data_IF_088310289700
#
_entry.id   IF_088310289700
#
_cell.length_a   1.000
_cell.length_b   1.000
_cell.length_c   1.000
_cell.angle_alpha   90.00
_cell.angle_beta   90.00
_cell.angle_gamma   90.00
#
_symmetry.space_group_name_H-M   'P 1'
#
loop_
_entity.id
_entity.type
_entity.pdbx_description
1 polymer ?
#
# COMPACT_ATOMS: atom_id res chain seq x y z
N UNK A 1 34.55 -38.03 40.76
CA UNK A 1 33.64 -38.19 41.02
C UNK A 1 32.39 -37.41 41.16
N UNK A 2 31.21 -37.55 41.43
CA UNK A 2 29.74 -37.04 41.11
C UNK A 2 29.83 -36.19 42.67
N UNK A 3 29.11 -35.19 43.03
CA UNK A 3 27.56 -34.85 43.23
C UNK A 3 27.43 -33.73 43.79
N UNK A 4 26.48 -32.58 42.92
CA UNK A 4 26.06 -31.39 43.30
C UNK A 4 24.90 -32.04 43.40
N UNK A 5 23.74 -31.73 44.43
CA UNK A 5 22.60 -31.47 44.99
C UNK A 5 21.84 -30.69 45.24
N UNK A 6 20.63 -30.32 44.61
CA UNK A 6 19.87 -29.47 44.18
C UNK A 6 19.35 -28.36 45.73
N UNK A 7 18.79 -27.42 46.20
CA UNK A 7 18.15 -26.61 46.71
C UNK A 7 16.92 -25.96 45.76
N UNK A 8 15.99 -26.04 46.20
CA UNK A 8 14.64 -25.51 45.66
C UNK A 8 14.02 -24.67 46.43
N UNK A 9 13.44 -23.23 46.10
CA UNK A 9 12.35 -22.29 46.61
C UNK A 9 11.26 -22.11 45.51
N UNK A 10 10.50 -22.17 46.18
CA UNK A 10 9.25 -21.57 45.05
C UNK A 10 8.33 -20.51 45.66
N UNK A 11 8.18 -19.64 45.25
CA UNK A 11 6.34 -18.95 45.09
C UNK A 11 6.71 -17.71 46.20
N UNK A 12 5.78 -16.63 45.35
CA UNK A 12 4.66 -15.57 46.51
C UNK A 12 5.27 -14.23 46.85
N UNK A 13 5.32 -12.92 45.80
CA UNK A 13 4.06 -11.92 46.23
C UNK A 13 4.21 -10.98 45.07
N UNK A 14 3.10 -10.92 44.74
CA UNK A 14 3.06 -9.13 44.21
C UNK A 14 3.26 -7.86 44.87
N UNK A 15 3.35 -6.60 44.79
CA UNK A 15 2.14 -6.26 45.21
C UNK A 15 1.82 -5.10 43.95
N UNK A 16 0.16 -5.05 43.77
CA UNK A 16 -0.58 -3.92 42.99
C UNK A 16 -0.80 -2.39 43.83
N UNK A 17 -1.14 -1.07 42.63
CA UNK A 17 -1.08 0.12 42.86
C UNK A 17 0.38 0.87 42.82
N UNK A 18 -0.25 1.79 41.83
CA UNK A 18 -1.15 2.82 41.51
C UNK A 18 -0.64 3.93 40.26
N UNK A 19 -1.06 3.95 39.31
CA UNK A 19 -1.42 5.57 38.63
C UNK A 19 -0.68 6.65 39.08
N UNK A 20 0.32 7.08 38.36
CA UNK A 20 0.69 8.42 38.16
C UNK A 20 0.70 8.85 36.28
N UNK A 21 0.18 9.35 36.06
CA UNK A 21 -0.04 10.25 34.99
C UNK A 21 0.20 12.05 35.12
N UNK A 22 1.04 12.41 33.87
CA UNK A 22 0.75 13.41 34.25
C UNK A 22 0.46 13.88 32.45
N UNK A 23 -0.61 14.28 32.99
CA UNK A 23 -1.83 15.43 31.49
C UNK A 23 -1.06 16.40 30.80
N UNK A 24 -0.15 16.02 29.71
CA UNK A 24 0.06 16.67 28.73
C UNK A 24 -0.73 17.09 27.60
N UNK A 25 -1.07 18.36 27.93
CA UNK A 25 -2.32 18.79 26.98
C UNK A 25 -1.95 18.74 25.20
N UNK A 26 -2.49 17.72 24.50
CA UNK A 26 -2.15 17.33 23.27
C UNK A 26 -3.07 18.40 22.35
N UNK A 27 -3.48 19.59 22.06
CA UNK A 27 -4.35 20.27 21.77
C UNK A 27 -4.03 19.69 19.74
N UNK A 28 -5.34 18.85 19.32
CA UNK A 28 -5.48 18.96 18.11
C UNK A 28 -6.88 19.24 17.55
N UNK A 29 -6.91 19.82 16.54
CA UNK A 29 -8.34 20.09 16.50
C UNK A 29 -9.15 19.41 15.43
N UNK A 30 -10.32 19.08 15.83
CA UNK A 30 -11.34 18.49 15.58
C UNK A 30 -11.71 18.49 14.15
N UNK A 31 -11.23 17.57 13.28
CA UNK A 31 -11.23 17.46 11.94
C UNK A 31 -13.46 16.80 12.00
N UNK A 32 -13.90 17.83 12.06
CA UNK A 32 -15.38 17.97 11.68
C UNK A 32 -15.73 17.31 10.15
N UNK A 33 -15.96 15.71 10.29
CA UNK A 33 -16.73 14.86 9.17
C UNK A 33 -18.45 15.85 9.17
N UNK A 34 -18.46 16.15 8.17
CA UNK A 34 -19.88 16.08 7.59
C UNK A 34 -20.52 15.26 6.69
N UNK A 35 -21.35 14.45 7.64
CA UNK A 35 -21.76 13.58 7.31
C UNK A 35 -22.98 14.24 6.26
N UNK A 36 -23.10 14.20 4.79
CA UNK A 36 -24.18 14.11 4.40
C UNK A 36 -25.16 13.26 3.95
N UNK A 37 -26.10 12.76 4.84
CA UNK A 37 -27.32 11.95 4.71
C UNK A 37 -27.92 12.51 2.99
N UNK A 38 -28.35 11.56 2.28
CA UNK A 38 -28.89 11.75 1.49
C UNK A 38 -29.82 10.54 1.24
N UNK A 39 -30.99 10.46 1.44
CA UNK A 39 -32.31 9.55 1.91
C UNK A 39 -32.07 8.38 0.53
N UNK A 40 -32.67 7.64 0.77
CA UNK A 40 -33.33 6.43 -0.67
C UNK A 40 -35.00 7.16 -0.66
N UNK A 41 -34.68 7.49 -1.85
CA UNK A 41 -36.04 7.24 -2.16
C UNK A 41 -36.43 6.18 -3.43
N UNK A 42 -37.46 5.58 -3.05
CA UNK A 42 -38.43 4.42 -4.14
C UNK A 42 -39.02 5.52 -4.86
N UNK A 43 -39.25 4.92 -6.36
CA UNK A 43 -40.06 5.21 -7.07
C UNK A 43 -39.88 4.10 -8.45
N UNK A 44 -41.24 3.63 -7.96
CA UNK A 44 -41.99 3.01 -9.46
C UNK A 44 -42.37 3.70 -10.34
N UNK A 45 -41.98 4.28 -11.82
CA UNK A 45 -42.66 4.53 -13.22
C UNK A 45 -42.49 3.94 -14.24
N UNK A 46 -43.21 2.79 -15.05
CA UNK A 46 -43.27 2.73 -16.04
C UNK A 46 -43.86 3.81 -16.53
N UNK A 47 -43.38 4.03 -17.76
CA UNK A 47 -43.96 4.55 -18.82
C UNK A 47 -42.94 4.78 -20.27
N UNK A 48 -43.78 4.36 -20.98
CA UNK A 48 -43.53 4.01 -22.41
C UNK A 48 -42.92 5.41 -23.95
N UNK A 49 -42.11 5.36 -24.22
CA UNK A 49 -41.50 6.53 -25.41
C UNK A 49 -40.74 5.30 -26.30
N UNK A 50 -41.99 5.13 -27.80
CA UNK A 50 -41.36 4.56 -28.78
C UNK A 50 -40.82 5.47 -29.69
N UNK A 51 -39.59 5.63 -29.33
CA UNK A 51 -38.61 6.14 -30.17
C UNK A 51 -38.59 5.46 -31.86
N UNK A 52 -39.01 6.39 -33.00
CA UNK A 52 -39.27 5.99 -34.39
C UNK A 52 -37.67 5.37 -35.05
N UNK A 53 -37.86 4.39 -35.63
CA UNK A 53 -36.75 4.21 -36.66
C UNK A 53 -36.62 4.93 -37.57
N UNK A 54 -34.63 4.98 -37.89
CA UNK A 54 -34.22 5.86 -39.19
C UNK A 54 -33.68 4.29 -40.02
N UNK A 55 -33.80 4.47 -41.18
CA UNK A 55 -33.20 3.64 -41.82
C UNK A 55 -31.63 3.82 -42.07
N UNK A 56 -30.69 2.30 -41.83
CA UNK A 56 -29.51 2.50 -42.29
C UNK A 56 -28.75 2.00 -43.46
N UNK A 57 -28.16 2.85 -43.99
CA UNK A 57 -27.34 2.83 -45.42
C UNK A 57 -26.55 1.33 -44.80
N UNK A 58 -26.22 0.58 -46.14
CA UNK A 58 -25.74 -0.39 -45.98
C UNK A 58 -24.47 -0.40 -47.12
N UNK A 59 -23.59 -0.27 -45.70
CA UNK A 59 -22.09 -0.85 -47.16
C UNK A 59 -21.21 -1.75 -46.18
N UNK A 60 -20.76 -2.80 -47.08
CA UNK A 60 -20.03 -4.02 -47.02
C UNK A 60 -18.58 -4.27 -46.33
N UNK A 61 -19.05 -5.19 -45.61
CA UNK A 61 -17.42 -6.26 -45.64
C UNK A 61 -16.23 -5.89 -45.62
N UNK A 62 -15.24 -6.37 -44.47
CA UNK A 62 -14.07 -7.16 -44.01
C UNK A 62 -14.26 -7.31 -42.63
N UNK A 63 -13.95 -8.63 -42.45
CA UNK A 63 -13.83 -9.28 -40.98
C UNK A 63 -12.41 -8.93 -40.67
N UNK A 64 -12.70 -8.88 -38.81
CA UNK A 64 -11.48 -8.55 -37.97
C UNK A 64 -11.65 -7.52 -36.54
N UNK A 65 -12.19 -8.71 -36.15
CA UNK A 65 -11.91 -8.03 -34.49
C UNK A 65 -11.73 -6.65 -33.84
N UNK A 66 -12.81 -6.07 -33.70
CA UNK A 66 -12.92 -5.38 -32.61
C UNK A 66 -12.75 -6.13 -31.38
N UNK A 67 -11.89 -6.92 -31.07
CA UNK A 67 -11.37 -7.70 -29.67
C UNK A 67 -11.97 -6.76 -28.75
N UNK A 68 -13.12 -6.29 -27.63
CA UNK A 68 -13.44 -6.10 -26.33
C UNK A 68 -12.32 -6.32 -25.94
N UNK A 69 -11.46 -4.97 -25.78
CA UNK A 69 -10.69 -4.78 -24.66
C UNK A 69 -11.16 -5.09 -23.18
N UNK A 70 -11.59 -6.06 -23.07
CA UNK A 70 -12.07 -6.67 -21.58
C UNK A 70 -10.79 -6.04 -20.97
N UNK A 71 -10.57 -4.72 -20.54
CA UNK A 71 -10.08 -3.95 -19.94
C UNK A 71 -10.20 -4.58 -18.45
N UNK A 72 -9.40 -5.82 -17.98
CA UNK A 72 -9.51 -6.48 -16.81
C UNK A 72 -8.91 -5.38 -16.00
N UNK A 73 -9.54 -4.60 -15.49
CA UNK A 73 -8.57 -3.32 -14.47
C UNK A 73 -8.41 -4.35 -13.20
N UNK A 74 -6.99 -4.11 -13.93
CA UNK A 74 -5.83 -5.19 -13.03
C UNK A 74 -5.67 -4.17 -11.86
N UNK A 75 -5.77 -3.22 -11.82
CA UNK A 75 -5.35 -2.16 -10.43
C UNK A 75 -7.17 -2.08 -9.28
N UNK A 76 -6.57 -2.83 -8.31
CA UNK A 76 -7.53 -2.41 -7.60
C UNK A 76 -7.24 -1.55 -6.37
N UNK A 77 -7.76 -0.28 -6.38
CA UNK A 77 -7.55 0.78 -5.22
C UNK A 77 -7.28 -0.04 -3.83
N UNK A 78 -6.25 0.62 -2.96
CA UNK A 78 -5.98 -0.05 -1.46
C UNK A 78 -7.06 0.36 -0.63
N UNK A 79 -7.66 -0.54 0.16
CA UNK A 79 -9.03 -0.28 0.81
C UNK A 79 -8.79 -0.34 2.29
N UNK A 80 -9.12 -0.41 3.56
CA UNK A 80 -8.89 -0.08 4.75
C UNK A 80 -9.51 -1.67 5.25
N UNK A 81 -10.18 -2.51 4.85
CA UNK A 81 -10.78 -3.63 4.62
C UNK A 81 -9.85 -4.63 4.77
N UNK A 82 -8.63 -4.54 3.44
CA UNK A 82 -7.90 -5.10 3.40
C UNK A 82 -7.22 -6.49 4.20
N UNK A 83 -7.38 -8.09 3.64
CA UNK A 83 -6.62 -8.94 4.93
C UNK A 83 -4.95 -8.11 4.46
N UNK A 84 -4.10 -8.84 5.96
CA UNK A 84 -2.98 -8.67 5.93
C UNK A 84 -2.35 -9.66 4.72
N UNK A 85 -1.87 -9.56 3.93
CA UNK A 85 -0.49 -10.62 3.83
C UNK A 85 0.68 -10.27 3.30
N UNK A 86 1.88 -11.25 3.21
CA UNK A 86 2.74 -11.34 3.16
C UNK A 86 3.54 -11.06 4.14
N UNK A 87 5.23 -10.86 4.01
CA UNK A 87 6.08 -10.57 5.67
C UNK A 87 5.89 -8.70 5.60
N UNK A 88 6.00 -8.85 7.40
CA UNK A 88 5.61 -7.10 7.59
C UNK A 88 7.22 -6.47 6.88
N UNK A 89 7.61 -5.90 5.80
CA UNK A 89 8.16 -5.29 5.27
C UNK A 89 8.00 -4.08 3.99
N UNK A 90 8.75 -3.05 3.75
CA UNK A 90 8.46 -1.89 2.94
C UNK A 90 9.45 -2.41 1.87
N UNK A 91 9.25 -2.27 0.67
CA UNK A 91 9.98 -2.39 -0.38
C UNK A 91 10.32 -1.00 -1.34
N UNK A 92 11.53 -0.55 -1.44
CA UNK A 92 11.42 0.97 -1.57
C UNK A 92 12.22 0.95 -2.76
N UNK A 93 11.70 1.11 -3.80
CA UNK A 93 12.16 1.84 -5.39
C UNK A 93 12.57 3.19 -5.64
N UNK A 94 13.72 3.63 -6.16
CA UNK A 94 14.25 5.17 -6.47
C UNK A 94 14.35 5.87 -5.11
N UNK A 95 14.79 5.43 -4.46
CA UNK A 95 15.36 5.69 -2.98
C UNK A 95 16.36 5.57 -2.77
N UNK A 96 17.31 7.03 -1.92
CA UNK A 96 18.47 6.69 -1.87
C UNK A 96 18.28 6.41 -0.34
N UNK A 97 19.42 5.89 0.12
CA UNK A 97 20.07 5.34 1.19
C UNK A 97 19.93 6.50 2.38
N UNK A 98 20.36 7.39 2.34
CA UNK A 98 20.12 8.65 3.22
C UNK A 98 18.70 8.88 3.70
N UNK A 99 17.62 8.70 2.80
CA UNK A 99 16.25 9.04 3.04
C UNK A 99 15.88 7.78 3.85
N UNK A 100 16.51 6.87 4.31
CA UNK A 100 15.92 5.81 5.92
C UNK A 100 16.29 6.36 7.06
N UNK A 101 16.73 7.29 7.50
CA UNK A 101 16.46 8.22 8.47
C UNK A 101 15.20 8.59 8.51
N UNK A 102 14.40 8.94 7.60
CA UNK A 102 13.35 9.60 7.53
C UNK A 102 12.11 8.52 7.41
N UNK A 103 12.37 7.25 6.83
CA UNK A 103 11.57 6.52 6.24
C UNK A 103 11.70 5.52 8.17
N UNK A 104 12.72 5.49 8.85
CA UNK A 104 12.78 4.95 10.15
C UNK A 104 12.03 6.16 11.01
N UNK A 105 12.08 7.23 11.20
CA UNK A 105 11.68 8.16 11.87
C UNK A 105 9.86 7.99 11.74
N UNK A 106 9.44 7.92 10.10
CA UNK A 106 7.84 7.72 10.22
C UNK A 106 7.55 6.54 10.79
N UNK A 107 8.17 5.30 10.62
CA UNK A 107 7.67 4.20 11.13
C UNK A 107 7.38 3.82 12.44
N UNK A 108 8.37 5.03 13.35
CA UNK A 108 8.66 5.13 15.10
C UNK A 108 7.36 5.79 15.34
N UNK A 109 7.00 6.82 14.30
CA UNK A 109 5.97 7.88 14.71
C UNK A 109 4.68 6.62 14.98
N UNK A 110 4.32 5.88 13.63
CA UNK A 110 3.18 5.40 13.25
C UNK A 110 3.34 4.36 14.00
N UNK A 111 4.28 3.48 15.41
CA UNK A 111 4.29 2.46 15.83
C UNK A 111 5.01 0.94 14.87
N UNK A 112 5.30 1.32 13.92
CA UNK A 112 5.68 0.68 12.47
C UNK A 112 7.15 -0.18 12.74
N UNK A 113 7.78 0.04 13.64
CA UNK A 113 9.10 -0.26 13.93
C UNK A 113 9.25 -2.01 13.43
N UNK A 114 8.24 -2.61 13.92
CA UNK A 114 8.27 -4.36 13.46
C UNK A 114 8.61 -4.30 11.82
N UNK A 115 8.33 -3.03 10.79
CA UNK A 115 8.62 -3.47 9.77
C UNK A 115 9.97 -3.31 9.20
N UNK A 116 10.90 -4.82 8.28
CA UNK A 116 11.77 -4.63 7.60
C UNK A 116 11.69 -3.27 6.37
N UNK A 117 13.09 -2.72 6.37
CA UNK A 117 12.79 -1.73 5.34
C UNK A 117 14.14 -2.09 4.60
N UNK A 118 13.51 -2.34 3.42
CA UNK A 118 14.02 -3.22 2.13
C UNK A 118 14.55 -2.44 0.71
N UNK A 119 16.04 -1.97 0.41
CA UNK A 119 16.32 -1.06 -0.86
C UNK A 119 16.07 -2.10 -1.85
N UNK A 120 15.15 -1.83 -2.73
CA UNK A 120 15.53 -2.23 -3.79
C UNK A 120 17.31 -2.41 -4.65
N UNK A 121 17.47 -4.10 -5.30
CA UNK A 121 19.03 -3.78 -5.81
C UNK A 121 18.44 -5.02 -7.14
N UNK A 122 19.36 -4.31 -8.31
CA UNK A 122 19.66 -4.45 -9.58
C UNK A 122 19.05 -6.05 -9.67
N UNK A 123 19.68 -7.08 -8.78
CA UNK A 123 18.83 -8.51 -8.90
C UNK A 123 17.51 -8.81 -8.66
N UNK A 124 17.08 -7.97 -7.84
CA UNK A 124 15.68 -8.12 -7.31
C UNK A 124 14.84 -7.72 -8.71
N UNK A 125 14.99 -6.84 -9.76
CA UNK A 125 14.38 -6.40 -10.72
C UNK A 125 13.92 -7.61 -11.73
N UNK A 126 14.55 -8.38 -11.51
CA UNK A 126 13.85 -9.47 -12.65
C UNK A 126 13.50 -10.91 -11.41
N UNK A 127 13.35 -10.56 -9.91
CA UNK A 127 12.76 -11.65 -9.30
C UNK A 127 11.29 -11.28 -9.04
N UNK A 128 10.89 -12.12 -8.75
CA UNK A 128 9.01 -11.80 -8.06
C UNK A 128 9.28 -10.91 -6.67
N UNK A 129 8.42 -9.99 -6.47
CA UNK A 129 7.92 -9.37 -5.58
C UNK A 129 7.96 -9.88 -4.54
N UNK A 130 7.54 -11.14 -4.41
CA UNK A 130 7.24 -11.80 -2.85
C UNK A 130 8.98 -12.38 -2.82
N UNK A 131 10.10 -12.47 -3.48
CA UNK A 131 11.24 -12.90 -3.25
C UNK A 131 11.80 -11.99 -2.31
N UNK A 132 11.80 -10.49 -3.34
CA UNK A 132 11.79 -9.40 -2.91
C UNK A 132 12.04 -9.34 -1.41
N UNK A 133 10.70 -9.14 -0.95
CA UNK A 133 9.88 -8.83 0.61
C UNK A 133 10.66 -9.96 1.54
N UNK A 134 11.10 -11.04 0.96
CA UNK A 134 11.66 -11.91 1.78
C UNK A 134 13.40 -11.43 1.96
N UNK A 135 13.55 -10.81 1.67
CA UNK A 135 15.32 -10.44 1.55
C UNK A 135 15.27 -9.76 2.71
N UNK A 136 16.41 -10.24 3.33
CA UNK A 136 17.17 -9.56 4.56
C UNK A 136 18.21 -8.77 3.82
N UNK A 137 18.34 -7.22 4.60
CA UNK A 137 19.23 -6.60 4.39
C UNK A 137 20.21 -6.44 5.85
N UNK A 138 21.11 -6.48 5.79
CA UNK A 138 21.54 -6.67 7.21
C UNK A 138 22.22 -5.23 7.25
N UNK A 139 22.92 -4.44 6.03
CA UNK A 139 23.38 -3.21 6.85
C UNK A 139 23.18 -2.44 5.31
N UNK A 140 22.49 -1.53 5.74
CA UNK A 140 21.20 -0.90 4.19
C UNK A 140 22.15 -0.07 3.72
N UNK A 141 23.73 0.66 4.90
CA UNK A 141 24.24 1.78 4.42
C UNK A 141 25.64 1.27 2.93
N UNK A 142 25.66 -0.39 2.83
CA UNK A 142 26.31 -0.91 2.37
C UNK A 142 25.34 -1.62 0.97
N UNK A 143 23.88 -1.41 0.88
CA UNK A 143 23.49 -1.94 -0.46
C UNK A 143 23.43 -1.65 -1.46
N UNK A 144 23.89 -1.91 -2.43
CA UNK A 144 23.64 -1.21 -3.92
C UNK A 144 22.71 -1.43 -4.64
N UNK A 145 21.69 -0.25 -3.98
CA UNK A 145 20.72 -0.16 -4.37
C UNK A 145 20.56 0.30 -5.76
N UNK A 146 19.31 -0.14 -6.80
CA UNK A 146 19.29 -0.14 -7.97
C UNK A 146 18.94 1.11 -8.43
N UNK A 147 19.72 2.07 -9.44
CA UNK A 147 19.28 3.25 -9.99
C UNK A 147 18.62 3.33 -11.21
N UNK A 148 17.79 4.38 -11.13
CA UNK A 148 16.88 5.06 -12.06
C UNK A 148 15.83 4.40 -12.40
N UNK A 149 15.12 3.90 -11.20
CA UNK A 149 14.21 3.30 -11.04
C UNK A 149 13.14 4.13 -10.29
N UNK A 150 11.78 4.56 -10.75
CA UNK A 150 10.76 5.09 -10.31
C UNK A 150 10.27 5.20 -8.63
N UNK A 151 10.24 5.97 -7.82
CA UNK A 151 9.94 6.12 -6.75
C UNK A 151 8.57 5.41 -6.73
N UNK A 152 8.84 4.24 -5.88
CA UNK A 152 7.81 3.30 -5.10
C UNK A 152 7.91 2.57 -4.64
N UNK A 153 7.36 2.67 -3.74
CA UNK A 153 7.10 2.05 -1.80
C UNK A 153 6.14 1.20 -2.06
N UNK A 154 6.58 -0.63 -1.94
CA UNK A 154 5.88 -1.83 -1.94
C UNK A 154 5.46 -1.66 -0.48
N UNK A 155 4.06 -1.59 -0.25
CA UNK A 155 3.93 -2.40 1.68
C UNK A 155 3.18 -3.58 1.59
N UNK A 156 3.83 -4.35 2.74
CA UNK A 156 3.35 -5.74 2.79
C UNK A 156 3.39 -5.93 4.42
N UNK A 157 2.21 -6.82 4.72
CA UNK A 157 2.37 -7.55 6.13
C UNK A 157 1.83 -6.27 7.08
N UNK A 158 0.68 -5.59 6.60
CA UNK A 158 0.00 -4.89 6.90
C UNK A 158 -1.28 -5.06 7.16
N UNK A 159 -2.31 -4.08 7.58
CA UNK A 159 -3.74 -4.05 7.29
C UNK A 159 -4.33 -2.58 6.43
N UNK A 160 -4.97 -3.29 5.89
CA UNK A 160 -5.61 -1.92 4.67
C UNK A 160 -5.76 -0.61 5.75
N UNK A 161 -6.14 -0.38 6.89
CA UNK A 161 -5.96 0.96 8.01
C UNK A 161 -4.61 1.14 7.88
N UNK A 162 -3.77 0.37 8.08
CA UNK A 162 -2.07 0.69 8.77
C UNK A 162 -1.50 1.40 7.35
N UNK A 163 -1.47 0.67 5.84
CA UNK A 163 -1.54 0.94 4.75
C UNK A 163 -2.06 2.69 4.69
N UNK A 164 -3.18 2.61 4.87
CA UNK A 164 -3.90 4.24 4.95
C UNK A 164 -2.84 5.39 5.40
N UNK A 165 -2.92 4.89 6.41
CA UNK A 165 -2.51 5.64 7.73
C UNK A 165 -0.96 6.55 7.26
N UNK A 166 -0.33 5.08 6.84
CA UNK A 166 1.43 5.00 6.26
C UNK A 166 1.47 5.78 5.20
N UNK A 167 0.47 6.00 3.92
CA UNK A 167 0.16 6.76 3.15
C UNK A 167 -0.13 8.25 2.68
N UNK A 168 -1.12 8.34 4.09
CA UNK A 168 -1.65 9.83 4.40
C UNK A 168 -0.38 10.24 5.72
N UNK A 169 0.56 9.51 6.27
CA UNK A 169 1.40 10.61 7.15
C UNK A 169 2.73 10.68 5.95
N UNK A 170 3.06 9.94 5.29
CA UNK A 170 4.39 10.05 4.58
C UNK A 170 4.43 11.33 3.51
N UNK A 171 3.22 12.19 2.99
CA UNK A 171 4.14 13.56 2.87
C UNK A 171 4.72 14.11 4.35
N UNK A 172 4.63 14.20 5.25
CA UNK A 172 4.73 14.97 6.46
C UNK A 172 6.62 14.71 6.62
N UNK A 173 7.25 13.34 6.20
CA UNK A 173 8.24 12.78 6.09
C UNK A 173 9.32 14.26 5.33
N UNK A 174 8.25 15.10 3.99
CA UNK A 174 9.23 16.17 3.61
C UNK A 174 9.89 15.39 2.30
N UNK A 175 9.96 13.84 2.48
CA UNK A 175 10.76 13.01 1.24
C UNK A 175 9.46 13.31 -0.20
N UNK A 176 10.66 12.66 -1.04
CA UNK A 176 10.04 13.17 -2.82
C UNK A 176 8.65 12.31 -2.49
N UNK A 177 7.42 12.53 -3.66
CA UNK A 177 6.26 11.82 -3.59
C UNK A 177 6.42 10.58 -4.03
N UNK A 178 6.20 9.75 -3.49
CA UNK A 178 6.75 8.21 -4.03
C UNK A 178 4.59 7.49 -4.26
N UNK A 179 4.85 6.32 -5.38
CA UNK A 179 3.46 5.44 -5.65
C UNK A 179 3.55 4.39 -4.95
N UNK A 180 1.96 4.12 -4.52
CA UNK A 180 2.20 3.35 -3.25
C UNK A 180 1.34 2.24 -4.09
N UNK A 181 1.75 0.32 -3.53
CA UNK A 181 0.91 -0.63 -4.20
C UNK A 181 1.47 -1.60 -3.06
N UNK A 182 0.34 -2.28 -2.76
CA UNK A 182 0.42 -3.45 -1.55
C UNK A 182 1.23 -4.93 -2.52
N UNK A 183 1.82 -5.69 -1.85
CA UNK A 183 2.22 -7.07 -2.03
C UNK A 183 0.94 -7.77 -1.83
N UNK A 184 -0.05 -7.97 -2.59
CA UNK A 184 -1.13 -8.96 -2.75
C UNK A 184 -1.15 -10.26 -3.29
N UNK A 185 -1.75 -11.23 -3.15
CA UNK A 185 -1.21 -13.07 -4.14
C UNK A 185 -1.77 -12.78 -5.71
N UNK A 186 -2.07 -11.99 -6.26
CA UNK A 186 -2.54 -11.49 -7.81
C UNK A 186 -0.39 -10.68 -7.89
N UNK A 187 -0.11 -10.22 -6.90
CA UNK A 187 1.36 -9.55 -7.28
C UNK A 187 2.34 -10.40 -7.42
N UNK A 188 2.22 -10.87 -6.30
CA UNK A 188 3.55 -11.95 -5.29
C UNK A 188 4.63 -12.81 -6.39
N UNK A 189 3.93 -13.45 -7.66
CA UNK A 189 4.77 -13.87 -8.62
C UNK A 189 5.58 -13.37 -9.28
N UNK A 190 5.02 -12.21 -9.81
CA UNK A 190 4.97 -11.28 -10.46
C UNK A 190 6.59 -10.61 -10.34
N UNK A 191 7.02 -10.79 -11.52
CA UNK A 191 8.55 -9.87 -11.78
C UNK A 191 8.64 -8.43 -11.34
N UNK A 192 9.21 -7.76 -10.24
CA UNK A 192 8.99 -6.09 -10.00
C UNK A 192 9.45 -5.65 -11.52
N UNK A 193 10.11 -5.92 -12.03
CA UNK A 193 9.96 -4.99 -13.88
C UNK A 193 8.26 -4.78 -13.82
N UNK A 194 7.64 -6.48 -14.03
CA UNK A 194 6.44 -6.11 -15.05
C UNK A 194 6.04 -5.32 -13.97
N UNK A 195 5.78 -5.61 -12.67
CA UNK A 195 5.03 -4.44 -11.84
C UNK A 195 5.35 -3.03 -11.86
N UNK A 196 6.33 -2.32 -11.79
CA UNK A 196 7.38 -1.27 -12.09
C UNK A 196 6.37 -0.14 -13.50
N UNK A 197 6.47 -0.98 -15.00
CA UNK A 197 5.80 -0.97 -15.92
C UNK A 197 4.23 -0.80 -16.04
N UNK A 198 3.31 -1.31 -15.10
CA UNK A 198 1.52 -1.46 -14.71
C UNK A 198 2.25 -0.49 -13.81
N UNK A 199 2.40 -0.26 -12.52
CA UNK A 199 1.78 0.89 -11.96
C UNK A 199 2.24 2.03 -12.20
N UNK A 200 3.52 2.04 -12.89
CA UNK A 200 4.03 3.64 -13.42
C UNK A 200 2.90 3.85 -14.37
N UNK A 201 2.31 3.04 -15.37
CA UNK A 201 1.40 3.08 -16.49
C UNK A 201 -0.22 3.76 -16.24
N UNK A 202 -0.71 2.96 -15.02
CA UNK A 202 -1.41 3.13 -14.01
C UNK A 202 -1.55 4.72 -13.70
N UNK A 203 -0.36 5.12 -12.86
CA UNK A 203 -0.05 6.16 -12.36
C UNK A 203 -0.11 7.20 -12.77
N UNK A 204 0.29 7.15 -14.40
CA UNK A 204 0.54 8.27 -15.40
C UNK A 204 -1.29 8.52 -15.83
N UNK A 205 -1.71 7.51 -16.07
CA UNK A 205 -3.03 8.01 -16.86
C UNK A 205 -3.98 8.49 -15.55
N UNK A 206 -3.82 8.20 -14.73
CA UNK A 206 -4.84 8.47 -13.13
C UNK A 206 -4.71 10.10 -12.93
N UNK A 207 -3.33 10.63 -13.30
CA UNK A 207 -2.76 11.63 -13.23
C UNK A 207 -2.88 12.57 -14.09
N UNK A 208 -3.09 12.39 -15.50
CA UNK A 208 -3.45 13.07 -16.70
C UNK A 208 -5.04 13.42 -16.50
N UNK A 209 -5.94 12.45 -16.00
CA UNK A 209 -7.03 12.87 -16.05
C UNK A 209 -7.44 13.77 -14.95
N UNK A 210 -6.74 13.82 -13.59
CA UNK A 210 -6.92 14.81 -13.05
C UNK A 210 -6.87 16.12 -13.29
N UNK A 211 -5.64 16.13 -13.63
CA UNK A 211 -4.99 17.46 -14.47
C UNK A 211 -5.62 18.43 -15.85
N UNK A 212 -6.34 17.18 -16.66
CA UNK A 212 -8.10 18.11 -17.39
C UNK A 212 -9.07 18.17 -16.40
N UNK A 213 -9.28 18.33 -15.55
CA UNK A 213 -10.57 18.57 -14.76
C UNK A 213 -10.22 20.29 -14.28
N UNK A 214 -8.90 21.05 -14.30
CA UNK A 214 -8.48 21.59 -13.96
C UNK A 214 -8.42 22.71 -14.61
#
# INVERSE_FOLDING_TARGET
>A
MASSTLGFSLFHSLPSRTLWVPSGFLNHPFFKSHVSTVSSSSSNHINQLKLKQFPLPRASSSEGASSELIEDSKFVPLNADDPIYGPPALLLLGFEVEETVKMQQLLKELNGEFLQVIFCTEDMITSSLWEAMHTRQTHLETVKVAKSLPRICFLSGLSGEEMMMFIDAFPETGLEPAVFAALVPNSADKPLQELIEEIMGDHEMMTANQSSLT
#
